data_IF_077467562794
#
_entry.id   IF_077467562794
#
_cell.length_a   1.000
_cell.length_b   1.000
_cell.length_c   1.000
_cell.angle_alpha   90.00
_cell.angle_beta   90.00
_cell.angle_gamma   90.00
#
_symmetry.space_group_name_H-M   'P 1'
#
loop_
_entity.id
_entity.type
_entity.pdbx_description
1 polymer ?
#
# COMPACT_ATOMS: atom_id res chain seq x y z
N UNK A 1 -14.84 -2.47 7.11
CA UNK A 1 -13.56 -3.01 8.12
C UNK A 1 -12.54 -2.94 6.86
N UNK A 2 -11.53 -2.35 7.00
CA UNK A 2 -10.36 -2.44 5.85
C UNK A 2 -9.41 -3.74 5.79
N UNK A 3 -9.08 -4.40 4.85
CA UNK A 3 -8.43 -5.48 4.95
C UNK A 3 -6.34 -4.47 4.25
N UNK A 4 -5.84 -4.70 4.92
CA UNK A 4 -4.25 -4.38 4.22
C UNK A 4 -3.48 -5.73 3.97
N UNK A 5 -3.18 -5.77 2.71
CA UNK A 5 -2.20 -6.22 2.04
C UNK A 5 -0.51 -5.88 2.02
N UNK A 6 0.28 -6.28 2.77
CA UNK A 6 1.47 -6.08 2.94
C UNK A 6 2.54 -7.01 1.85
N UNK A 7 3.75 -7.25 1.75
CA UNK A 7 4.60 -7.86 1.27
C UNK A 7 5.65 -7.31 0.54
N UNK A 8 6.26 -8.03 -0.01
CA UNK A 8 7.51 -8.11 -0.93
C UNK A 8 7.10 -7.31 -2.28
N UNK A 9 7.53 -6.33 -3.16
CA UNK A 9 6.81 -6.31 -4.54
C UNK A 9 7.10 -7.66 -5.06
N UNK A 10 6.09 -7.71 -6.18
CA UNK A 10 5.55 -8.97 -7.07
C UNK A 10 4.91 -9.84 -6.30
N UNK A 11 4.88 -9.88 -5.06
CA UNK A 11 4.01 -10.97 -4.18
C UNK A 11 2.99 -11.04 -4.05
N UNK A 12 2.29 -10.57 -5.44
CA UNK A 12 0.85 -10.58 -6.04
C UNK A 12 -0.24 -10.18 -5.16
N UNK A 13 -0.03 -9.11 -4.34
CA UNK A 13 -0.68 -7.91 -3.40
C UNK A 13 -2.22 -7.28 -4.29
N UNK A 14 -1.62 -6.70 -5.57
CA UNK A 14 -2.88 -6.27 -6.37
C UNK A 14 -3.73 -7.41 -6.93
N UNK A 15 -3.28 -8.32 -7.49
CA UNK A 15 -3.98 -9.28 -7.87
C UNK A 15 -5.06 -9.93 -7.20
N UNK A 16 -4.27 -10.59 -5.97
CA UNK A 16 -5.06 -11.01 -4.89
C UNK A 16 -5.87 -9.88 -4.29
N UNK A 17 -5.55 -8.57 -4.43
CA UNK A 17 -6.73 -7.59 -3.56
C UNK A 17 -7.48 -7.49 -4.43
N UNK A 18 -7.40 -7.47 -5.66
CA UNK A 18 -8.42 -7.20 -6.24
C UNK A 18 -9.54 -7.96 -6.45
N UNK A 19 -9.32 -9.78 -6.39
CA UNK A 19 -10.18 -10.56 -6.30
C UNK A 19 -10.74 -10.54 -5.19
N UNK A 20 -9.92 -10.31 -4.39
CA UNK A 20 -10.59 -10.48 -2.69
C UNK A 20 -11.85 -9.03 -2.61
N UNK A 21 -11.38 -7.99 -3.29
CA UNK A 21 -12.37 -6.63 -3.00
C UNK A 21 -13.40 -6.96 -3.89
N UNK A 22 -13.36 -7.54 -4.62
CA UNK A 22 -14.57 -8.40 -5.72
C UNK A 22 -15.52 -9.13 -4.66
N UNK A 23 -14.64 -10.49 -4.25
CA UNK A 23 -15.67 -11.34 -3.65
C UNK A 23 -15.98 -10.74 -2.40
N UNK A 24 -15.79 -9.98 -1.31
CA UNK A 24 -16.59 -8.80 -0.35
C UNK A 24 -16.64 -7.99 -0.88
N UNK A 25 -17.59 -7.31 -2.24
CA UNK A 25 -18.18 -6.20 -2.46
C UNK A 25 -17.46 -5.03 -1.41
N UNK A 26 -16.23 -5.10 -1.72
CA UNK A 26 -15.28 -3.90 -0.91
C UNK A 26 -14.76 -3.30 -2.43
N UNK A 27 -14.20 -2.00 -2.02
CA UNK A 27 -13.09 -1.54 -2.36
C UNK A 27 -11.65 -1.56 -3.07
N UNK A 28 -11.15 -1.56 -3.78
CA UNK A 28 -9.39 -2.11 -3.97
C UNK A 28 -8.78 -0.65 -3.85
N UNK A 29 -7.60 -0.77 -3.36
CA UNK A 29 -7.07 0.78 -3.52
C UNK A 29 -5.65 -0.11 -3.45
N UNK A 30 -4.62 0.83 -4.56
CA UNK A 30 -3.42 0.12 -4.27
C UNK A 30 -2.29 1.77 -4.20
N UNK A 31 -1.74 1.52 -3.08
CA UNK A 31 -1.54 2.91 -2.65
C UNK A 31 0.22 3.17 -3.46
N UNK A 32 0.42 2.39 -4.30
CA UNK A 32 1.50 2.98 -5.56
C UNK A 32 0.92 3.59 -6.46
N UNK A 33 0.00 3.43 -6.94
CA UNK A 33 -1.46 3.95 -7.88
C UNK A 33 -1.47 4.93 -7.52
N UNK A 34 -1.88 5.23 -6.15
CA UNK A 34 -2.72 6.32 -5.52
C UNK A 34 -1.83 7.55 -5.74
N UNK A 35 -0.42 6.84 -5.14
CA UNK A 35 0.32 8.40 -5.06
C UNK A 35 1.07 8.60 -6.68
N UNK A 36 0.99 7.58 -7.59
CA UNK A 36 1.33 7.88 -9.30
C UNK A 36 0.08 9.07 -9.52
N UNK A 37 -0.81 8.72 -9.43
CA UNK A 37 -2.22 9.57 -9.59
C UNK A 37 -1.99 10.86 -8.90
N UNK A 38 -1.76 10.67 -7.48
CA UNK A 38 -1.35 12.03 -7.11
C UNK A 38 -0.18 13.14 -7.38
N UNK A 39 1.06 12.52 -7.87
CA UNK A 39 1.83 13.19 -7.96
C UNK A 39 1.99 13.21 -9.98
N UNK A 40 1.37 12.29 -10.57
CA UNK A 40 1.34 13.08 -11.97
C UNK A 40 2.81 11.85 -12.84
N UNK A 41 3.29 11.53 -11.82
CA UNK A 41 4.13 10.81 -12.10
C UNK A 41 5.20 9.12 -11.89
N UNK A 42 5.77 8.32 -12.23
CA UNK A 42 5.71 7.09 -12.00
C UNK A 42 6.33 6.93 -10.78
N UNK A 43 5.90 6.09 -9.80
CA UNK A 43 7.09 5.87 -8.28
C UNK A 43 8.55 5.54 -8.96
N UNK A 44 9.07 5.16 -9.90
CA UNK A 44 10.73 5.01 -10.85
C UNK A 44 10.89 6.51 -11.02
N UNK A 45 10.26 7.47 -11.00
CA UNK A 45 10.31 8.98 -11.59
C UNK A 45 10.85 9.58 -10.23
N UNK A 46 9.38 8.94 -9.00
CA UNK A 46 9.63 9.66 -7.83
C UNK A 46 10.90 9.35 -6.70
N UNK A 47 11.12 8.27 -7.20
CA UNK A 47 12.51 7.61 -6.51
C UNK A 47 14.04 8.01 -7.05
N UNK A 48 13.74 7.91 -8.21
CA UNK A 48 15.11 9.00 -9.43
C UNK A 48 15.40 10.37 -8.83
N UNK A 49 14.18 11.11 -8.89
CA UNK A 49 14.35 12.44 -8.76
C UNK A 49 14.09 12.77 -7.03
N UNK A 50 13.37 11.97 -6.31
CA UNK A 50 12.78 12.73 -5.13
C UNK A 50 13.58 11.85 -3.93
N UNK A 51 13.92 11.21 -4.61
CA UNK A 51 15.22 10.21 -3.44
C UNK A 51 13.86 8.99 -2.80
N UNK A 52 14.15 8.13 -2.19
CA UNK A 52 13.23 7.18 -1.20
C UNK A 52 12.63 8.13 0.10
N UNK A 53 13.07 9.05 0.63
CA UNK A 53 12.58 9.69 1.74
C UNK A 53 11.64 10.63 1.43
N UNK A 54 11.46 11.15 0.24
CA UNK A 54 10.56 11.82 -0.21
C UNK A 54 9.09 11.25 -0.33
N UNK A 55 9.58 9.89 -1.03
CA UNK A 55 8.52 8.73 -1.63
C UNK A 55 7.53 8.30 -0.43
N UNK A 56 8.89 8.26 1.20
CA UNK A 56 8.20 7.49 2.46
C UNK A 56 7.08 8.65 3.26
N UNK A 57 7.56 9.97 2.76
CA UNK A 57 6.71 11.03 2.86
C UNK A 57 5.35 10.52 2.30
N UNK A 58 5.33 10.71 1.34
CA UNK A 58 4.18 10.60 0.06
C UNK A 58 3.04 9.14 0.67
N UNK A 59 3.94 8.44 1.31
CA UNK A 59 3.36 6.60 1.61
C UNK A 59 2.70 7.35 3.22
N UNK A 60 3.06 8.23 4.05
CA UNK A 60 2.49 8.70 5.08
C UNK A 60 1.50 9.30 5.15
N UNK A 61 1.69 9.89 4.10
CA UNK A 61 0.29 11.30 4.06
C UNK A 61 -0.66 10.89 3.44
N UNK A 62 -0.52 9.53 2.53
CA UNK A 62 -1.61 8.81 1.80
C UNK A 62 -1.97 8.02 2.98
N UNK A 63 -1.52 7.29 4.18
CA UNK A 63 -2.18 6.48 4.97
C UNK A 63 -2.79 7.15 5.97
N UNK A 64 -2.53 8.48 6.34
CA UNK A 64 -3.42 9.39 6.82
C UNK A 64 -5.02 9.65 6.71
N UNK A 65 -4.62 9.77 5.27
CA UNK A 65 -6.07 10.33 4.22
C UNK A 65 -7.12 8.72 4.21
N UNK A 66 -6.38 7.19 4.30
CA UNK A 66 -6.84 6.43 4.29
C UNK A 66 -7.35 6.42 5.63
N UNK A 67 -7.06 6.65 6.53
CA UNK A 67 -7.77 6.77 7.85
C UNK A 67 -9.33 6.44 8.12
N UNK A 68 -10.01 7.34 6.86
CA UNK A 68 -11.41 7.56 7.00
C UNK A 68 -12.20 6.75 6.17
N UNK A 69 -11.56 5.43 5.10
CA UNK A 69 -12.13 5.00 4.31
C UNK A 69 -12.59 3.87 4.86
N UNK A 70 -13.15 2.98 4.47
CA UNK A 70 -14.36 1.93 4.87
C UNK A 70 -14.48 1.04 3.68
N UNK A 71 -14.35 -0.48 4.03
CA UNK A 71 -14.81 -1.56 3.01
C UNK A 71 -13.98 -1.76 2.04
N UNK A 72 -12.63 -1.58 2.28
CA UNK A 72 -11.37 -1.55 1.61
C UNK A 72 -10.58 -2.86 1.52
N UNK A 73 -9.86 -3.26 0.42
CA UNK A 73 -8.90 -4.12 0.31
C UNK A 73 -8.16 -3.07 -0.32
N UNK A 74 -6.93 -2.75 0.51
CA UNK A 74 -5.42 -2.15 0.31
C UNK A 74 -4.41 -2.97 -0.11
N UNK A 75 -3.51 -2.49 -0.68
CA UNK A 75 -2.95 -2.96 -1.21
C UNK A 75 -1.59 -1.96 -1.12
N UNK A 76 -0.69 -2.20 -0.37
CA UNK A 76 0.29 -1.39 0.29
C UNK A 76 2.07 -1.31 -0.84
N UNK A 77 2.49 -0.62 -1.14
CA UNK A 77 4.06 -0.70 -1.42
C UNK A 77 4.81 -1.28 -0.07
N UNK A 78 5.85 -2.10 -1.16
CA UNK A 78 6.68 -2.85 -0.08
C UNK A 78 7.42 -2.25 1.21
N UNK A 79 7.71 -0.93 0.60
CA UNK A 79 8.14 -0.05 1.52
C UNK A 79 7.69 0.33 3.01
N UNK A 80 6.31 0.47 2.81
CA UNK A 80 5.44 1.20 3.70
C UNK A 80 6.17 0.84 5.26
N UNK A 81 6.32 -0.09 5.63
CA UNK A 81 6.23 -0.77 6.85
C UNK A 81 7.72 -0.76 7.35
N UNK A 82 8.91 0.09 6.64
CA UNK A 82 10.27 0.27 6.95
C UNK A 82 9.89 1.76 8.15
N UNK A 83 8.76 2.72 7.71
CA UNK A 83 8.97 3.44 8.67
C UNK A 83 7.98 3.33 9.87
N UNK A 84 8.58 3.66 10.73
CA UNK A 84 7.71 3.24 12.27
C UNK A 84 6.40 4.04 12.69
N UNK A 85 6.64 4.80 12.03
CA UNK A 85 5.59 6.10 11.73
C UNK A 85 4.03 5.53 11.04
N UNK A 86 4.48 4.13 10.34
CA UNK A 86 3.58 4.17 8.99
C UNK A 86 2.79 2.88 9.65
N UNK A 87 3.73 1.70 10.69
CA UNK A 87 3.32 1.18 11.53
C UNK A 87 2.57 1.19 12.16
N UNK A 88 2.28 2.48 12.84
CA UNK A 88 1.15 2.84 13.79
C UNK A 88 0.31 3.33 13.17
N UNK A 89 -0.10 4.03 12.10
CA UNK A 89 -1.18 4.41 10.76
C UNK A 89 -1.75 2.75 10.60
N UNK A 90 -1.22 2.06 9.99
CA UNK A 90 -1.65 0.75 9.49
C UNK A 90 -2.33 0.03 10.54
N UNK A 91 -1.87 -0.12 12.26
CA UNK A 91 -2.92 -0.70 13.20
C UNK A 91 -4.24 0.13 13.56
N UNK A 92 -4.38 1.17 12.66
CA UNK A 92 -5.70 1.92 12.97
C UNK A 92 -6.38 1.75 11.79
N UNK A 93 -6.22 2.07 10.24
CA UNK A 93 -6.86 1.88 9.18
C UNK A 93 -7.60 0.42 9.24
N UNK A 94 -6.75 -1.24 9.75
CA UNK A 94 -7.24 -2.34 9.32
C UNK A 94 -6.71 -3.53 9.96
N UNK A 95 -7.17 -4.70 9.03
CA UNK A 95 -6.76 -6.37 9.53
C UNK A 95 -5.56 -5.91 8.56
N UNK A 96 -3.91 -6.04 9.15
CA UNK A 96 -2.91 -6.54 8.19
C UNK A 96 -2.93 -8.08 8.15
N UNK A 97 -2.82 -8.44 6.46
CA UNK A 97 -2.55 -9.46 5.95
C UNK A 97 -0.91 -9.79 5.24
N UNK A 98 -0.21 -10.45 5.52
CA UNK A 98 1.60 -10.20 5.00
C UNK A 98 0.93 -11.41 3.60
N UNK A 99 1.16 -11.35 2.55
CA UNK A 99 1.82 -12.25 1.45
C UNK A 99 3.24 -12.65 1.14
N UNK A 100 3.32 -14.25 2.41
CA UNK A 100 4.88 -13.96 2.45
C UNK A 100 4.65 -15.03 0.94
N UNK A 101 6.44 -14.49 0.14
CA UNK A 101 6.77 -15.42 -0.86
C UNK A 101 8.26 -15.30 -0.79
N UNK A 102 8.22 -16.57 -1.01
CA UNK A 102 10.02 -16.93 -0.54
C UNK A 102 10.51 -16.28 -1.96
N UNK A 103 12.26 -16.21 -1.11
CA UNK A 103 12.72 -15.49 -2.26
C UNK A 103 13.34 -17.52 -3.14
N UNK A 104 13.30 -17.10 -4.03
CA UNK A 104 13.95 -17.49 -5.26
C UNK A 104 15.24 -17.46 -4.85
N UNK A 105 16.07 -18.97 -5.11
CA UNK A 105 17.66 -19.10 -4.76
C UNK A 105 18.13 -18.09 -6.21
#
# INVERSE_FOLDING_TARGET
>A
MNILLTGFMCAGKTTIGRKLAKLLDYNFIDTDMEIEEDQGCSVEEIFKYGGEECFRDMETKLLEKLKNVQNSVIATGGGIILREFNQGILKQIGRQVYLKVPKKE
#
